data_IF_147707966488
#
_entry.id   IF_147707966488
#
_cell.length_a   1.000
_cell.length_b   1.000
_cell.length_c   1.000
_cell.angle_alpha   90.00
_cell.angle_beta   90.00
_cell.angle_gamma   90.00
#
_symmetry.space_group_name_H-M   'P 1'
#
loop_
_entity.id
_entity.type
_entity.pdbx_description
1 polymer ?
#
# COMPACT_ATOMS: atom_id res chain seq x y z
N UNK A 1 15.24 3.66 4.00
CA UNK A 1 14.69 2.95 5.14
C UNK A 1 15.09 1.71 5.53
N UNK A 2 15.42 1.62 6.47
CA UNK A 2 16.23 0.19 6.71
C UNK A 2 15.51 -1.10 7.00
N UNK A 3 15.39 -2.16 6.22
CA UNK A 3 14.74 -3.56 6.30
C UNK A 3 14.27 -3.91 7.61
N UNK A 4 15.40 -3.87 8.41
CA UNK A 4 14.50 -4.05 9.72
C UNK A 4 13.60 -3.66 10.42
N UNK A 5 13.36 -2.02 9.67
CA UNK A 5 12.32 -1.26 10.41
C UNK A 5 10.92 -1.73 9.40
N UNK A 6 11.15 -1.98 8.59
CA UNK A 6 9.70 -2.98 7.77
C UNK A 6 9.90 -4.23 8.66
N UNK A 7 10.69 -4.79 8.63
CA UNK A 7 9.97 -6.40 9.28
C UNK A 7 9.55 -5.96 10.51
N UNK A 8 10.01 -5.15 11.25
CA UNK A 8 9.20 -4.73 12.81
C UNK A 8 7.78 -4.10 12.46
N UNK A 9 7.35 -3.36 11.15
CA UNK A 9 6.15 -2.85 11.10
C UNK A 9 5.21 -4.44 10.50
N UNK A 10 6.16 -5.05 9.78
CA UNK A 10 5.38 -6.07 9.55
C UNK A 10 4.93 -6.92 10.57
N UNK A 11 6.05 -7.31 11.47
CA UNK A 11 5.11 -7.87 13.05
C UNK A 11 3.93 -7.38 13.37
N UNK A 12 4.50 -6.27 13.69
CA UNK A 12 3.00 -5.23 14.70
C UNK A 12 1.66 -5.27 13.77
N UNK A 13 1.96 -5.15 12.20
CA UNK A 13 0.69 -5.06 11.75
C UNK A 13 -0.22 -7.06 12.35
N UNK A 14 0.87 -7.99 11.80
CA UNK A 14 0.57 -9.31 12.09
C UNK A 14 -0.62 -9.11 13.59
N UNK A 15 0.34 -8.68 14.64
CA UNK A 15 0.06 -8.44 16.06
C UNK A 15 -1.38 -7.83 16.21
N UNK A 16 -1.23 -6.51 15.08
CA UNK A 16 -2.63 -6.24 15.47
C UNK A 16 -4.03 -6.51 14.91
N UNK A 17 -3.88 -7.57 13.48
CA UNK A 17 -4.39 -8.08 13.03
C UNK A 17 -5.06 -8.93 13.10
N UNK A 18 -4.32 -9.96 13.73
CA UNK A 18 -4.51 -11.08 14.22
C UNK A 18 -4.22 -12.36 13.26
N UNK A 19 -3.53 -12.05 11.89
CA UNK A 19 -3.24 -12.58 11.11
C UNK A 19 -2.41 -12.28 10.32
N UNK A 20 -1.35 -13.70 9.57
CA UNK A 20 -1.06 -12.86 8.19
C UNK A 20 -1.88 -12.11 6.92
N UNK A 21 -3.32 -12.95 6.73
CA UNK A 21 -4.14 -12.43 5.95
C UNK A 21 -4.67 -11.18 6.28
N UNK A 22 -4.99 -10.94 7.68
CA UNK A 22 -5.76 -9.76 8.14
C UNK A 22 -4.70 -8.49 8.07
N UNK A 23 -3.42 -8.85 8.18
CA UNK A 23 -2.16 -7.80 8.10
C UNK A 23 -1.88 -7.37 6.61
N UNK A 24 -1.87 -8.47 5.84
CA UNK A 24 -2.02 -8.03 4.35
C UNK A 24 -3.61 -7.41 4.07
N UNK A 25 -4.46 -7.05 4.19
CA UNK A 25 -5.43 -7.43 3.84
C UNK A 25 -5.52 -5.20 4.75
N UNK A 26 -5.32 -5.28 5.66
CA UNK A 26 -4.84 -3.74 6.70
C UNK A 26 -4.01 -2.95 5.52
N UNK A 27 -2.57 -3.61 5.39
CA UNK A 27 -1.56 -3.08 4.59
C UNK A 27 -2.35 -2.91 2.99
N UNK A 28 -3.46 -3.22 2.43
CA UNK A 28 -3.67 -2.97 1.14
C UNK A 28 -4.25 -1.60 1.58
N UNK A 29 -5.60 -1.67 2.15
CA UNK A 29 -6.17 -1.00 2.64
C UNK A 29 -5.93 0.42 3.02
N UNK A 30 -4.44 0.63 3.64
CA UNK A 30 -3.54 1.56 4.37
C UNK A 30 -3.03 2.43 3.06
N UNK A 31 -2.26 1.54 2.37
CA UNK A 31 -2.06 1.75 0.65
C UNK A 31 -3.25 2.76 -0.05
N UNK A 32 -4.11 2.20 -0.26
CA UNK A 32 -5.31 2.86 -0.56
C UNK A 32 -5.57 3.93 -0.41
N UNK A 33 -5.88 4.35 0.94
CA UNK A 33 -6.07 5.06 1.48
C UNK A 33 -4.94 6.66 1.24
N UNK A 34 -3.80 5.72 1.55
CA UNK A 34 -2.09 6.67 1.28
C UNK A 34 -2.37 7.31 -0.30
N UNK A 35 -2.61 6.48 -1.05
CA UNK A 35 -2.33 6.33 -2.63
C UNK A 35 -3.73 7.71 -2.86
N UNK A 36 -5.07 7.73 -2.55
CA UNK A 36 -5.81 8.48 -2.93
C UNK A 36 -5.80 9.50 -3.07
N UNK A 37 -5.33 9.87 -1.27
CA UNK A 37 -4.74 11.17 -1.05
C UNK A 37 -3.88 11.77 -1.19
N UNK A 38 -3.29 11.76 -2.05
CA UNK A 38 -2.09 11.72 -3.14
C UNK A 38 -2.60 12.12 -4.33
N UNK A 39 -3.25 10.96 -4.48
CA UNK A 39 -3.42 11.31 -5.90
C UNK A 39 -2.79 10.44 -6.93
N UNK A 40 -2.34 9.10 -6.04
CA UNK A 40 -1.20 8.47 -7.02
C UNK A 40 -2.01 7.00 -7.57
N UNK A 41 -1.95 6.87 -8.56
CA UNK A 41 -3.22 5.80 -9.41
C UNK A 41 -2.17 4.75 -9.50
N UNK A 42 -0.64 4.23 -9.28
CA UNK A 42 0.23 3.29 -9.13
C UNK A 42 1.58 3.64 -9.10
N UNK A 43 2.04 2.72 -8.18
CA UNK A 43 3.29 3.13 -7.79
C UNK A 43 4.34 1.49 -7.60
N UNK A 44 5.55 1.57 -7.93
CA UNK A 44 6.88 0.23 -7.47
C UNK A 44 7.17 0.93 -6.52
N UNK A 45 7.84 -0.64 -6.00
CA UNK A 45 9.04 -0.65 -5.08
C UNK A 45 9.45 -1.51 -5.24
N UNK A 46 10.89 -1.76 -6.08
CA UNK A 46 11.96 -2.63 -6.72
C UNK A 46 13.27 -2.65 -5.60
N UNK A 47 13.20 -3.78 -5.16
CA UNK A 47 14.86 -4.09 -4.67
C UNK A 47 15.80 -3.80 -5.25
N UNK A 48 16.77 -3.74 -5.12
CA UNK A 48 18.36 -4.17 -6.19
C UNK A 48 18.27 -5.46 -6.79
N UNK A 49 17.74 -6.19 -5.97
CA UNK A 49 17.38 -7.40 -7.16
C UNK A 49 16.89 -7.91 -8.09
N UNK A 50 15.90 -6.86 -8.18
CA UNK A 50 14.44 -6.56 -9.12
C UNK A 50 13.49 -6.96 -8.60
N UNK A 51 13.31 -7.91 -7.47
CA UNK A 51 12.19 -8.14 -7.26
C UNK A 51 11.05 -6.89 -6.14
N UNK A 52 10.09 -7.24 -5.86
CA UNK A 52 9.75 -5.97 -5.28
C UNK A 52 7.46 -5.63 -5.72
N UNK A 53 7.21 -5.06 -5.59
CA UNK A 53 5.77 -4.87 -5.40
C UNK A 53 5.61 -3.50 -6.25
N UNK A 54 4.18 -3.80 -6.76
CA UNK A 54 3.55 -2.73 -7.61
C UNK A 54 2.68 -2.35 -6.74
N UNK A 55 1.99 -1.20 -6.93
CA UNK A 55 0.84 -0.98 -6.07
C UNK A 55 0.01 0.24 -7.62
N UNK A 56 -1.54 -0.73 -7.29
CA UNK A 56 -2.40 -0.28 -8.36
C UNK A 56 -3.89 -0.21 -8.37
N UNK A 57 -4.44 1.42 -7.83
CA UNK A 57 -5.84 1.91 -7.61
C UNK A 57 -6.95 0.87 -8.88
N UNK A 58 -7.64 0.20 -8.28
CA UNK A 58 -8.56 -0.15 -9.49
C UNK A 58 -9.78 0.35 -8.96
N UNK A 59 -10.68 -0.22 -9.94
CA UNK A 59 -12.21 0.78 -9.72
C UNK A 59 -12.50 2.31 -10.17
N UNK A 60 -11.75 2.78 -11.03
CA UNK A 60 -11.74 3.70 -11.34
C UNK A 60 -11.53 3.87 -12.85
N UNK A 61 -12.71 4.74 -13.43
CA UNK A 61 -12.54 4.27 -15.02
C UNK A 61 -11.92 5.51 -15.70
N UNK A 62 -11.16 5.36 -16.89
CA UNK A 62 -10.09 5.86 -17.46
C UNK A 62 -10.38 7.37 -17.60
N UNK A 63 -11.87 7.97 -17.60
CA UNK A 63 -11.80 9.46 -17.45
C UNK A 63 -12.01 9.91 -15.93
N UNK A 64 -12.03 9.33 -15.40
CA UNK A 64 -12.11 9.64 -13.58
C UNK A 64 -10.82 10.06 -13.40
N UNK A 65 -10.68 10.98 -12.60
CA UNK A 65 -9.23 11.78 -11.61
C UNK A 65 -9.55 11.31 -10.45
N UNK A 66 -8.87 11.06 -9.76
CA UNK A 66 -8.37 10.62 -8.62
C UNK A 66 -9.05 12.39 -7.76
N UNK A 67 -9.38 12.14 -6.94
CA UNK A 67 -9.84 13.50 -6.19
C UNK A 67 -8.67 14.19 -5.25
N UNK A 68 -7.81 15.26 -5.37
CA UNK A 68 -6.99 15.89 -4.49
C UNK A 68 -7.34 15.27 -3.34
N UNK A 69 -8.43 15.84 -2.29
CA UNK A 69 -8.40 16.25 -1.40
C UNK A 69 -10.09 14.95 -0.80
N UNK A 70 -9.81 13.58 -1.01
CA UNK A 70 -10.90 12.90 -0.57
C UNK A 70 -12.65 13.51 0.16
N UNK A 71 -12.70 14.67 -0.35
CA UNK A 71 -13.46 15.34 0.28
C UNK A 71 -14.94 15.03 -0.27
#
# INVERSE_FOLDING_TARGET
FQVGSIEEIADALEKRSGSEENALAMLAMTAFTLMTRRGICEMQNVAPDGKGIRLELIGFRENETIPDTLH
#
